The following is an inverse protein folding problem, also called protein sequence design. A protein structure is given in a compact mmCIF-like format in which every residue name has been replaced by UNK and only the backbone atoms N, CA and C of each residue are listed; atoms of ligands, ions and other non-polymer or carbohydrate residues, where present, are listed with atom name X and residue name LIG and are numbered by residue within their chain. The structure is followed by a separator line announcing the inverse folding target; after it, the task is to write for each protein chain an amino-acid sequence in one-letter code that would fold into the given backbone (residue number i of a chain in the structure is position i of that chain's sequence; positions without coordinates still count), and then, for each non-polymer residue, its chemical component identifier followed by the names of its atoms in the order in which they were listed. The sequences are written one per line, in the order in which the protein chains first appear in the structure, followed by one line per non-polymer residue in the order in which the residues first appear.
data_IF_558713291664
#
_entry.id   IF_558713291664
#
_cell.length_a   1.000
_cell.length_b   1.000
_cell.length_c   1.000
_cell.angle_alpha   90.00
_cell.angle_beta   90.00
_cell.angle_gamma   90.00
#
_symmetry.space_group_name_H-M   'P 1'
#
loop_
_entity.id
_entity.type
_entity.pdbx_description
1 polymer ?
#
# COMPACT_ATOMS: atom_id res chain seq x y z
N UNK A 1 -5.93 -19.58 11.84
CA UNK A 1 -4.19 -19.87 11.29
C UNK A 1 -3.78 -18.17 10.82
N UNK A 2 -2.39 -18.94 11.08
CA UNK A 2 -1.60 -17.18 10.72
C UNK A 2 -0.99 -17.31 9.28
N UNK A 3 -1.09 -16.30 8.28
CA UNK A 3 -0.25 -16.02 6.90
C UNK A 3 0.09 -14.26 7.29
N UNK A 4 1.76 -14.72 6.89
CA UNK A 4 2.39 -13.43 6.64
C UNK A 4 2.03 -13.09 5.31
N UNK A 5 2.04 -11.67 4.98
CA UNK A 5 1.93 -11.15 3.85
C UNK A 5 3.32 -10.03 3.76
N UNK A 6 4.36 -9.83 3.33
CA UNK A 6 5.26 -8.76 3.34
C UNK A 6 5.59 -8.13 1.49
N UNK A 7 5.61 -8.71 0.52
CA UNK A 7 6.09 -8.39 -0.57
C UNK A 7 5.30 -8.13 -1.42
N UNK A 8 3.65 -8.48 -0.98
CA UNK A 8 2.96 -7.35 -1.87
C UNK A 8 2.77 -6.14 -1.32
N UNK A 9 2.82 -6.05 0.02
CA UNK A 9 2.28 -4.57 0.78
C UNK A 9 3.51 -4.09 0.35
N UNK A 10 4.86 -4.53 0.30
CA UNK A 10 6.09 -3.28 0.01
C UNK A 10 6.41 -3.05 -1.57
N UNK A 11 5.41 -3.97 -2.67
CA UNK A 11 5.07 -3.75 -4.22
C UNK A 11 4.34 -2.57 -4.02
N UNK A 12 3.32 -2.48 -3.62
CA UNK A 12 1.92 -2.04 -3.28
C UNK A 12 2.39 -0.29 -2.98
N UNK A 13 2.75 -0.21 -1.62
CA UNK A 13 3.67 0.89 -1.50
C UNK A 13 4.65 1.40 -2.18
N UNK A 14 5.81 0.88 -2.48
CA UNK A 14 6.83 1.36 -3.19
C UNK A 14 6.70 1.32 -4.91
N UNK A 15 5.34 1.17 -5.41
CA UNK A 15 5.35 1.58 -6.38
C UNK A 15 4.32 2.77 -6.99
N UNK A 16 3.33 2.73 -6.15
CA UNK A 16 2.49 3.99 -6.00
C UNK A 16 3.56 5.26 -5.56
N UNK A 17 4.02 5.29 -4.68
CA UNK A 17 5.16 6.05 -4.26
C UNK A 17 6.30 6.75 -5.05
N UNK A 18 6.62 5.72 -6.53
CA UNK A 18 7.36 5.75 -7.38
C UNK A 18 6.75 6.28 -8.73
N UNK A 19 5.49 6.22 -8.58
CA UNK A 19 4.66 6.73 -9.60
C UNK A 19 4.27 8.44 -9.46
N UNK A 20 3.67 8.52 -8.14
CA UNK A 20 3.66 9.80 -7.43
C UNK A 20 5.44 10.69 -7.63
N UNK A 21 6.25 10.17 -7.10
CA UNK A 21 7.41 10.90 -7.81
C UNK A 21 8.24 11.25 -9.61
N UNK A 22 7.41 10.64 -10.08
CA UNK A 22 7.41 10.64 -11.24
C UNK A 22 6.94 11.54 -12.16
N UNK A 23 5.68 11.63 -11.42
CA UNK A 23 4.65 12.37 -12.32
C UNK A 23 5.19 13.81 -11.83
N UNK A 24 5.34 14.42 -10.15
CA UNK A 24 5.52 15.47 -10.25
C UNK A 24 6.89 15.23 -8.97
N UNK A 25 7.98 16.09 -9.82
CA UNK A 25 9.49 16.09 -9.90
C UNK A 25 9.94 17.42 -8.62
N UNK A 26 8.81 18.13 -8.64
CA UNK A 26 9.19 19.27 -7.48
C UNK A 26 8.26 18.68 -6.40
N UNK A 27 7.98 17.27 -5.93
CA UNK A 27 7.33 16.85 -4.90
C UNK A 27 8.28 16.30 -3.77
N UNK A 28 8.28 17.21 -2.85
CA UNK A 28 9.31 17.19 -1.80
C UNK A 28 8.78 16.33 -0.78
N UNK A 29 7.41 17.28 -0.37
CA UNK A 29 7.06 16.78 0.83
C UNK A 29 7.14 15.43 1.35
N UNK A 30 7.14 15.12 2.43
CA UNK A 30 7.26 13.39 2.48
C UNK A 30 5.92 12.66 2.79
N UNK A 31 4.84 13.74 3.48
CA UNK A 31 3.33 13.33 3.94
C UNK A 31 2.78 13.34 2.98
N UNK A 32 2.85 13.84 1.69
CA UNK A 32 2.51 13.50 0.20
C UNK A 32 2.49 12.57 -0.51
N UNK A 33 3.82 12.17 -0.74
CA UNK A 33 4.06 10.95 -1.63
C UNK A 33 4.02 9.12 -0.42
N UNK A 34 4.12 10.14 0.50
CA UNK A 34 4.24 8.71 1.70
C UNK A 34 2.48 7.91 1.74
N UNK A 35 1.83 9.57 1.74
CA UNK A 35 0.34 9.20 1.91
C UNK A 35 0.07 8.52 1.00
N UNK A 36 0.19 8.56 -0.24
CA UNK A 36 -0.20 8.17 -1.07
C UNK A 36 0.24 6.72 -1.16
N UNK A 37 1.88 6.57 -0.80
CA UNK A 37 2.27 5.01 -0.75
C UNK A 37 1.23 4.09 -0.02
N UNK A 38 1.08 4.89 1.56
CA UNK A 38 0.20 3.96 2.77
C UNK A 38 -1.32 3.87 2.16
N UNK A 39 -1.98 4.63 1.48
CA UNK A 39 -3.54 4.35 1.09
C UNK A 39 -3.23 3.37 -0.34
N UNK A 40 -2.15 3.33 -1.17
CA UNK A 40 -2.18 1.68 -1.83
C UNK A 40 -1.81 0.98 -1.26
N UNK A 41 -1.17 1.00 0.01
CA UNK A 41 -0.38 -0.22 0.90
C UNK A 41 -1.90 -0.86 1.39
N UNK A 42 -2.64 0.13 2.09
CA UNK A 42 -4.11 0.16 2.76
C UNK A 42 -5.05 -1.12 1.62
N UNK A 43 -4.97 -0.08 0.29
CA UNK A 43 -5.69 -1.30 -0.37
C UNK A 43 -5.83 -2.30 -0.73
N UNK A 44 -4.25 -3.36 -1.05
CA UNK A 44 -3.38 -4.42 -1.16
C UNK A 44 -3.92 -4.98 0.39
N UNK A 45 -4.20 -4.37 1.76
CA UNK A 45 -4.17 -5.33 2.64
C UNK A 45 -5.83 -5.54 2.83
N UNK A 46 -6.61 -4.61 2.13
CA UNK A 46 -7.95 -4.58 2.50
C UNK A 46 -8.49 -6.10 0.99
N UNK A 47 -7.30 -6.13 0.45
CA UNK A 47 -8.27 -6.90 -0.73
C UNK A 47 -7.43 -8.15 -0.33
N UNK A 48 -6.45 -8.64 0.49
CA UNK A 48 -6.13 -9.91 1.04
C UNK A 48 -6.75 -10.20 1.94
N UNK A 49 -6.99 -9.65 3.16
CA UNK A 49 -8.13 -10.18 3.77
C UNK A 49 -9.39 -10.56 3.65
N UNK A 50 -9.83 -9.71 2.00
CA UNK A 50 -11.42 -10.84 1.62
C UNK A 50 -10.57 -12.02 1.07
N UNK A 51 -9.19 -12.02 0.03
CA UNK A 51 -8.95 -13.06 -0.38
C UNK A 51 -8.41 -14.48 0.73
N UNK A 52 -7.75 -14.27 1.93
CA UNK A 52 -7.92 -15.11 2.82
C UNK A 52 -8.78 -15.29 3.62
N UNK A 53 -10.48 -14.72 3.40
CA UNK A 53 -11.87 -14.89 3.83
C UNK A 53 -11.44 -14.44 5.73
N UNK A 54 -11.00 -13.41 6.32
CA UNK A 54 -10.61 -13.05 7.49
C UNK A 54 -11.59 -11.37 7.34
N UNK A 55 -12.40 -11.29 6.23
CA UNK A 55 -13.24 -9.91 6.53
C UNK A 55 -14.45 -10.01 6.67
N UNK A 56 -14.56 -9.31 8.19
CA UNK A 56 -15.67 -9.06 8.71
C UNK A 56 -15.39 -10.31 9.95
N UNK A 57 -14.77 -10.79 10.82
CA UNK A 57 -14.18 -11.61 12.12
C UNK A 57 -13.75 -10.62 12.85
N UNK A 58 -13.87 -9.68 12.91
CA UNK A 58 -13.53 -9.38 14.18
C UNK A 58 -13.91 -9.44 15.30
#
# INVERSE_FOLDING_TARGET
AKINIATQLSKAFTGAVREVLAADGELVDPRKYLGVGRDAQMAEVRERLRFVGASGKA
#
